data_IF_334154546541
#
_entry.id   IF_334154546541
#
_cell.length_a   1.000
_cell.length_b   1.000
_cell.length_c   1.000
_cell.angle_alpha   90.00
_cell.angle_beta   90.00
_cell.angle_gamma   90.00
#
_symmetry.space_group_name_H-M   'P 1'
#
loop_
_entity.id
_entity.type
_entity.pdbx_description
1 polymer ?
#
# COMPACT_ATOMS: atom_id res chain seq x y z
N UNK A 1 -36.26 6.13 15.28
CA UNK A 1 -34.69 6.62 14.14
C UNK A 1 -34.93 8.33 14.20
N UNK A 2 -33.67 8.88 15.13
CA UNK A 2 -33.97 10.52 14.93
C UNK A 2 -33.14 10.74 13.57
N UNK A 3 -33.18 11.67 13.65
CA UNK A 3 -32.12 12.21 12.41
C UNK A 3 -30.64 12.55 12.93
N UNK A 4 -30.68 12.32 13.99
CA UNK A 4 -29.03 12.20 14.90
C UNK A 4 -28.72 10.76 14.69
N UNK A 5 -29.62 10.02 14.61
CA UNK A 5 -29.27 8.50 14.20
C UNK A 5 -28.87 8.26 12.96
N UNK A 6 -29.30 8.52 12.22
CA UNK A 6 -28.94 8.74 10.39
C UNK A 6 -27.95 9.13 10.10
N UNK A 7 -27.37 10.40 10.56
CA UNK A 7 -26.18 10.70 10.42
C UNK A 7 -24.84 10.20 11.27
N UNK A 8 -24.87 9.94 12.45
CA UNK A 8 -24.23 8.75 13.07
C UNK A 8 -24.03 7.46 12.01
N UNK A 9 -25.00 6.95 11.99
CA UNK A 9 -25.05 5.80 10.94
C UNK A 9 -24.59 5.80 9.72
N UNK A 10 -24.34 7.20 8.89
CA UNK A 10 -23.73 7.36 7.68
C UNK A 10 -22.20 7.33 8.32
N UNK A 11 -21.97 8.29 8.97
CA UNK A 11 -20.53 8.41 9.39
C UNK A 11 -19.75 7.00 9.84
N UNK A 12 -20.27 6.10 10.71
CA UNK A 12 -19.81 5.03 10.79
C UNK A 12 -19.73 4.51 9.54
N UNK A 13 -20.84 3.90 8.68
CA UNK A 13 -20.69 3.56 7.38
C UNK A 13 -19.35 3.62 6.84
N UNK A 14 -19.58 5.21 6.52
CA UNK A 14 -18.25 6.01 5.74
C UNK A 14 -16.65 4.98 6.52
N UNK A 15 -16.73 5.33 7.57
CA UNK A 15 -15.54 4.94 7.98
C UNK A 15 -15.52 3.56 8.23
N UNK A 16 -16.32 2.52 8.59
CA UNK A 16 -16.04 1.28 7.90
C UNK A 16 -15.59 1.00 6.90
N UNK A 17 -16.15 1.38 5.41
CA UNK A 17 -16.19 1.62 3.92
C UNK A 17 -13.90 1.75 4.05
N UNK A 18 -13.75 2.84 4.88
CA UNK A 18 -12.65 3.38 4.72
C UNK A 18 -11.71 2.51 5.52
N UNK A 19 -11.68 2.00 6.62
CA UNK A 19 -11.06 0.71 6.94
C UNK A 19 -11.25 -0.36 6.15
N UNK A 20 -12.24 -0.86 5.79
CA UNK A 20 -12.17 -1.72 4.63
C UNK A 20 -10.81 -1.76 3.40
N UNK A 21 -10.79 -0.96 2.84
CA UNK A 21 -10.21 0.16 1.53
C UNK A 21 -8.66 0.09 2.47
N UNK A 22 -8.60 1.01 3.54
CA UNK A 22 -7.01 0.66 4.00
C UNK A 22 -6.67 -0.61 4.23
N UNK A 23 -7.72 -1.90 4.92
CA UNK A 23 -6.72 -3.20 5.07
C UNK A 23 -6.72 -3.92 3.71
N UNK A 24 -7.48 -3.67 2.90
CA UNK A 24 -7.15 -4.79 1.38
C UNK A 24 -5.84 -3.85 0.68
N UNK A 25 -5.84 -2.30 0.92
CA UNK A 25 -4.09 -2.10 0.36
C UNK A 25 -3.27 -2.78 1.29
N UNK A 26 -3.34 -2.74 2.47
CA UNK A 26 -1.78 -3.51 3.49
C UNK A 26 -1.94 -4.93 2.87
N UNK A 27 -3.02 -5.57 2.51
CA UNK A 27 -3.12 -6.94 2.18
C UNK A 27 -2.36 -6.75 1.07
N UNK A 28 -2.64 -6.13 -0.29
CA UNK A 28 -2.56 -5.60 -1.47
C UNK A 28 -0.70 -5.70 -1.23
N UNK A 29 -0.33 -4.67 -0.63
CA UNK A 29 1.21 -4.42 -0.55
C UNK A 29 1.68 -5.63 0.21
N UNK A 30 1.29 -6.31 0.71
CA UNK A 30 1.74 -8.08 1.58
C UNK A 30 2.16 -8.77 0.13
N UNK A 31 0.90 -8.57 -0.42
CA UNK A 31 1.43 -9.59 -1.88
C UNK A 31 1.86 -9.70 -2.73
N UNK A 32 2.14 -8.13 -2.81
CA UNK A 32 3.21 -7.85 -4.04
C UNK A 32 4.48 -6.95 -3.44
N UNK A 33 4.61 -7.30 -1.98
CA UNK A 33 6.57 -6.73 -1.64
C UNK A 33 7.33 -7.47 -2.61
N UNK A 34 7.82 -8.28 -2.96
CA UNK A 34 8.84 -8.77 -3.43
C UNK A 34 8.54 -7.64 -5.10
N UNK A 35 7.33 -7.39 -5.48
CA UNK A 35 7.45 -6.03 -6.78
C UNK A 35 7.69 -4.58 -6.17
N UNK A 36 7.96 -4.60 -4.90
CA UNK A 36 7.71 -3.45 -4.26
C UNK A 36 9.49 -3.08 -4.28
N UNK A 37 10.14 -4.39 -3.29
CA UNK A 37 11.62 -4.25 -3.26
C UNK A 37 12.18 -4.35 -4.71
N UNK A 38 11.74 -5.08 -5.62
CA UNK A 38 11.84 -5.30 -7.37
C UNK A 38 12.90 -3.35 -7.96
N UNK A 39 10.97 -2.80 -7.62
CA UNK A 39 10.91 -1.35 -7.95
C UNK A 39 12.04 -0.59 -7.37
N UNK A 40 12.34 -0.76 -5.89
CA UNK A 40 13.44 0.24 -5.52
C UNK A 40 14.55 0.14 -6.10
N UNK A 41 15.20 -0.77 -6.52
CA UNK A 41 15.95 -1.07 -7.43
C UNK A 41 16.64 -1.03 -8.60
N UNK A 42 15.01 -0.70 -9.17
CA UNK A 42 15.02 -1.16 -11.48
C UNK A 42 15.66 0.10 -11.74
N UNK A 43 15.88 0.72 -11.47
CA UNK A 43 16.36 2.14 -12.36
C UNK A 43 18.14 1.78 -12.31
N UNK A 44 18.30 1.76 -10.81
CA UNK A 44 20.47 1.19 -10.58
C UNK A 44 20.38 -0.06 -11.69
N UNK A 45 19.67 -1.10 -11.48
CA UNK A 45 19.87 -2.31 -11.96
C UNK A 45 19.93 -1.95 -13.64
N UNK A 46 18.79 -1.10 -13.99
CA UNK A 46 19.03 -0.93 -15.23
C UNK A 46 20.06 -0.17 -15.88
N UNK A 47 20.46 0.68 -15.51
CA UNK A 47 21.61 1.48 -15.38
C UNK A 47 23.59 0.23 -15.29
N UNK A 48 23.45 -0.36 -14.87
CA UNK A 48 24.24 -1.54 -14.13
C UNK A 48 24.15 -2.50 -15.79
N UNK A 49 23.34 -2.66 -15.98
CA UNK A 49 23.28 -3.56 -16.83
C UNK A 49 23.61 -3.02 -18.45
N UNK A 50 22.95 -2.13 -19.02
CA UNK A 50 23.89 -0.92 -20.16
C UNK A 50 25.12 -0.21 -19.96
N UNK A 51 25.95 -0.36 -18.65
CA UNK A 51 26.96 0.17 -18.58
C UNK A 51 27.90 -1.72 -18.64
N UNK A 52 27.33 -2.64 -18.29
CA UNK A 52 28.14 -3.69 -18.38
C UNK A 52 28.74 -3.41 -16.64
N UNK A 53 27.88 -2.96 -15.56
CA UNK A 53 28.53 -2.67 -14.55
C UNK A 53 28.64 -4.35 -13.33
N UNK A 54 29.44 -4.85 -12.84
CA UNK A 54 28.93 -6.03 -12.00
C UNK A 54 28.34 -5.27 -10.87
N UNK A 55 27.52 -6.32 -9.70
CA UNK A 55 26.86 -5.61 -8.81
C UNK A 55 26.02 -6.55 -8.38
N UNK A 56 25.75 -6.25 -6.51
CA UNK A 56 24.18 -6.60 -5.77
C UNK A 56 23.71 -5.97 -5.66
N UNK A 57 22.29 -5.93 -6.00
CA UNK A 57 21.26 -4.70 -6.17
C UNK A 57 20.30 -5.68 -5.44
N UNK A 58 20.15 -6.07 -4.24
CA UNK A 58 19.33 -6.66 -3.47
C UNK A 58 18.35 -7.79 -4.16
N UNK A 59 17.10 -8.24 -4.55
CA UNK A 59 16.97 -9.39 -5.07
C UNK A 59 17.56 -9.77 -6.47
N UNK A 60 18.75 -8.48 -6.87
CA UNK A 60 19.22 -8.51 -8.60
C UNK A 60 20.98 -8.86 -8.22
N UNK A 61 21.64 -9.96 -8.91
CA UNK A 61 23.01 -9.72 -9.06
C UNK A 61 22.89 -9.85 -10.42
N UNK A 62 23.96 -9.08 -11.15
CA UNK A 62 24.51 -8.28 -12.42
C UNK A 62 26.13 -9.06 -12.60
N UNK A 63 26.58 -10.27 -13.02
CA UNK A 63 27.69 -10.22 -13.39
C UNK A 63 28.00 -10.46 -14.79
N UNK A 64 29.28 -9.97 -14.86
CA UNK A 64 29.67 -9.96 -16.66
C UNK A 64 30.86 -10.71 -16.56
N UNK A 65 30.52 -11.98 -17.72
CA UNK A 65 31.62 -12.77 -18.27
C UNK A 65 32.38 -12.43 -19.44
N UNK A 66 33.38 -12.16 -19.63
CA UNK A 66 34.58 -11.96 -20.94
C UNK A 66 34.41 -13.23 -21.73
N UNK A 67 34.08 -12.97 -23.02
CA UNK A 67 33.72 -14.39 -24.04
C UNK A 67 35.15 -13.91 -25.01
N UNK A 68 34.91 -14.91 -25.59
CA UNK A 68 36.19 -15.42 -26.17
C UNK A 68 35.98 -13.85 -27.38
N UNK A 69 36.92 -13.44 -28.42
CA UNK A 69 36.39 -12.52 -29.25
C UNK A 69 36.30 -10.76 -28.65
N UNK A 70 36.48 -10.92 -27.07
CA UNK A 70 36.52 -9.36 -26.37
C UNK A 70 34.78 -8.98 -26.41
N UNK A 71 34.08 -10.29 -26.85
CA UNK A 71 32.38 -9.52 -26.86
C UNK A 71 32.58 -9.99 -25.03
N UNK A 72 31.62 -9.22 -23.76
CA UNK A 72 30.69 -8.91 -22.86
C UNK A 72 29.74 -9.56 -22.59
N UNK A 73 29.49 -10.41 -21.92
CA UNK A 73 28.12 -11.40 -21.72
C UNK A 73 27.89 -10.77 -20.77
N UNK A 74 26.68 -10.07 -20.26
CA UNK A 74 26.13 -9.60 -19.04
C UNK A 74 25.42 -11.06 -18.69
N UNK A 75 25.11 -11.74 -17.62
CA UNK A 75 24.44 -12.23 -16.86
C UNK A 75 23.71 -11.86 -15.70
N UNK A 76 22.76 -11.90 -15.50
CA UNK A 76 21.75 -11.75 -14.68
C UNK A 76 20.99 -12.74 -13.60
N UNK A 77 21.12 -12.56 -12.66
CA UNK A 77 20.19 -13.47 -11.35
C UNK A 77 19.36 -12.98 -10.30
N UNK A 78 18.17 -13.23 -10.76
CA UNK A 78 17.12 -12.63 -10.61
C UNK A 78 16.66 -13.70 -9.07
N UNK A 79 16.29 -13.13 -7.92
CA UNK A 79 16.23 -14.30 -6.66
C UNK A 79 16.68 -15.28 -6.80
N UNK A 80 18.23 -15.24 -6.81
CA UNK A 80 19.22 -16.75 -6.76
C UNK A 80 19.41 -17.43 -8.72
N UNK A 81 18.40 -16.99 -9.40
CA UNK A 81 17.62 -17.63 -10.15
C UNK A 81 18.31 -17.17 -11.74
N UNK A 82 19.16 -17.40 -12.77
CA UNK A 82 19.64 -16.75 -13.69
C UNK A 82 18.48 -17.12 -14.46
N UNK A 83 18.13 -15.50 -15.68
CA UNK A 83 17.86 -15.05 -16.36
C UNK A 83 18.38 -14.40 -17.48
N UNK A 84 18.06 -14.24 -18.34
CA UNK A 84 18.59 -13.18 -19.47
C UNK A 84 18.09 -12.13 -19.42
N UNK A 85 18.97 -11.08 -20.03
CA UNK A 85 18.68 -9.76 -19.76
C UNK A 85 17.36 -8.81 -20.14
N UNK A 86 16.59 -9.33 -21.09
CA UNK A 86 15.33 -8.84 -21.56
C UNK A 86 14.20 -9.47 -20.61
N UNK A 87 14.57 -10.75 -20.09
CA UNK A 87 13.41 -11.17 -19.13
C UNK A 87 13.77 -10.61 -17.74
N UNK A 88 15.03 -10.36 -17.09
CA UNK A 88 15.07 -9.44 -15.97
C UNK A 88 14.35 -7.76 -16.28
N UNK A 89 14.61 -7.00 -17.55
CA UNK A 89 14.16 -6.34 -17.68
C UNK A 89 12.80 -5.88 -17.78
N UNK A 90 12.28 -6.53 -18.29
CA UNK A 90 10.43 -7.15 -18.64
C UNK A 90 9.91 -7.45 -16.98
N UNK A 91 10.50 -8.07 -16.01
CA UNK A 91 10.02 -8.17 -14.41
C UNK A 91 10.47 -6.59 -13.75
N UNK A 92 11.66 -6.29 -14.43
CA UNK A 92 11.77 -4.70 -13.69
C UNK A 92 10.24 -3.91 -14.42
N UNK A 93 10.11 -4.05 -15.25
CA UNK A 93 9.14 -2.77 -15.96
C UNK A 93 7.80 -3.05 -14.90
N UNK A 94 7.35 -4.80 -15.19
CA UNK A 94 6.34 -5.49 -14.21
C UNK A 94 6.17 -4.63 -12.74
N UNK A 95 7.59 -5.01 -12.15
CA UNK A 95 7.45 -4.12 -10.93
C UNK A 95 7.33 -2.75 -10.91
N UNK A 96 8.26 -1.93 -11.44
CA UNK A 96 7.91 -0.35 -11.71
C UNK A 96 6.06 -0.37 -11.87
N UNK A 97 5.36 -1.08 -12.58
CA UNK A 97 4.13 -0.66 -13.17
C UNK A 97 3.24 -1.16 -11.62
N UNK A 98 3.40 -1.76 -11.36
CA UNK A 98 2.93 -2.77 -9.94
C UNK A 98 3.07 -1.55 -8.77
N UNK A 99 4.41 -1.25 -8.78
CA UNK A 99 4.41 -0.25 -7.26
C UNK A 99 4.15 1.32 -7.81
N UNK A 100 4.01 1.91 -8.93
CA UNK A 100 3.64 2.78 -9.29
C UNK A 100 1.92 3.03 -9.59
N UNK A 101 1.01 1.68 -9.13
CA UNK A 101 -0.10 1.63 -9.28
C UNK A 101 -0.84 1.40 -7.76
N UNK A 102 0.31 0.60 -7.38
CA UNK A 102 0.04 0.65 -5.83
C UNK A 102 0.26 1.97 -4.88
N UNK A 103 1.31 2.98 -5.37
CA UNK A 103 1.66 4.26 -4.43
C UNK A 103 0.34 5.02 -5.02
N UNK A 104 -0.21 4.68 -6.41
CA UNK A 104 -1.21 5.70 -6.12
C UNK A 104 -2.30 5.56 -5.58
N UNK A 105 -3.20 4.29 -6.19
CA UNK A 105 -4.25 3.67 -5.56
C UNK A 105 -4.40 3.96 -4.03
N UNK A 106 -3.57 2.99 -3.26
CA UNK A 106 -3.11 3.10 -2.01
C UNK A 106 -2.04 3.73 -1.22
N UNK A 107 -2.34 5.35 -1.82
CA UNK A 107 -1.90 6.26 -0.92
C UNK A 107 -2.64 6.47 -0.32
N UNK A 108 -1.75 7.53 1.01
CA UNK A 108 -2.92 8.22 1.88
C UNK A 108 -4.04 8.35 1.50
N UNK A 109 -3.50 9.51 -0.11
CA UNK A 109 -4.83 10.97 -0.06
C UNK A 109 -5.54 10.04 -0.83
N UNK A 110 -5.12 9.17 -1.73
CA UNK A 110 -5.86 8.21 -2.35
C UNK A 110 -7.25 7.82 -1.50
N UNK A 111 -6.81 7.15 -0.22
CA UNK A 111 -7.62 6.28 0.61
C UNK A 111 -8.57 7.44 1.31
N UNK A 112 -8.06 8.57 1.69
CA UNK A 112 -9.03 9.51 2.38
C UNK A 112 -9.98 10.34 1.46
N UNK A 113 -9.71 10.93 0.36
CA UNK A 113 -10.45 10.73 -0.99
C UNK A 113 -11.73 10.41 -0.86
N UNK A 114 -11.63 8.89 -0.97
CA UNK A 114 -13.15 7.66 -0.77
C UNK A 114 -14.18 8.48 0.09
N UNK A 115 -13.46 9.54 1.44
CA UNK A 115 -14.34 10.13 2.16
C UNK A 115 -15.25 11.28 1.59
N UNK A 116 -14.55 11.78 0.70
CA UNK A 116 -15.09 13.06 0.24
C UNK A 116 -16.48 13.07 0.36
N UNK A 117 -16.94 11.71 -0.44
CA UNK A 117 -18.67 11.56 -1.20
C UNK A 117 -19.36 11.93 0.37
N UNK A 118 -18.72 11.77 1.15
CA UNK A 118 -19.61 12.41 2.13
C UNK A 118 -19.96 13.47 2.88
N UNK A 119 -19.41 14.56 2.15
CA UNK A 119 -19.30 15.81 2.75
C UNK A 119 -19.13 15.86 4.19
N UNK A 120 -18.26 15.40 4.87
CA UNK A 120 -17.97 15.69 6.04
C UNK A 120 -16.44 16.04 6.45
N UNK A 121 -16.33 17.43 6.58
CA UNK A 121 -15.04 18.22 6.75
C UNK A 121 -14.34 17.29 8.56
N UNK A 122 -15.33 17.18 9.53
CA UNK A 122 -14.56 16.92 10.71
C UNK A 122 -14.46 15.31 10.34
N UNK A 123 -14.70 14.59 9.87
CA UNK A 123 -14.75 13.43 9.51
C UNK A 123 -13.42 12.88 9.16
N UNK A 124 -13.31 13.71 7.80
CA UNK A 124 -11.78 14.00 6.93
C UNK A 124 -10.43 13.85 8.18
N UNK A 125 -11.05 15.13 8.93
CA UNK A 125 -9.98 16.11 9.69
C UNK A 125 -9.45 14.87 10.86
N UNK A 126 -10.79 14.28 11.26
CA UNK A 126 -10.11 13.06 12.11
C UNK A 126 -9.36 12.12 11.64
N UNK A 127 -10.00 11.30 10.57
CA UNK A 127 -8.96 10.35 9.43
C UNK A 127 -7.33 10.61 8.98
N UNK A 128 -7.43 11.97 8.56
CA UNK A 128 -5.87 12.63 8.57
C UNK A 128 -5.18 12.42 9.83
N UNK A 129 -5.89 13.53 10.72
CA UNK A 129 -4.87 13.04 11.77
C UNK A 129 -4.54 11.76 12.66
N UNK A 130 -5.32 10.51 12.66
CA UNK A 130 -5.01 9.32 12.63
C UNK A 130 -5.06 8.37 11.97
N UNK A 131 -4.36 8.59 10.74
CA UNK A 131 -4.50 8.00 9.75
C UNK A 131 -3.83 6.34 9.76
N UNK A 132 -2.41 6.60 10.61
CA UNK A 132 -1.92 5.50 10.77
C UNK A 132 -2.75 4.80 12.05
N UNK A 133 -2.58 5.28 12.76
CA UNK A 133 -3.27 4.85 13.65
C UNK A 133 -4.82 3.21 13.17
N UNK A 134 -5.70 3.76 12.24
CA UNK A 134 -6.84 3.06 11.68
C UNK A 134 -5.98 1.73 11.54
N UNK A 135 -5.04 1.77 10.54
CA UNK A 135 -4.00 0.70 10.48
C UNK A 135 -4.29 -0.64 10.97
N UNK A 136 -4.08 -0.68 12.58
CA UNK A 136 -4.30 -1.41 13.55
C UNK A 136 -5.65 -1.98 13.62
N UNK A 137 -7.02 -1.51 12.61
CA UNK A 137 -7.47 -2.38 12.57
C UNK A 137 -7.97 -3.61 11.89
N UNK A 138 -7.14 -3.70 10.67
CA UNK A 138 -6.57 -4.41 10.10
C UNK A 138 -6.28 -5.96 10.96
N UNK A 139 -5.32 -5.71 11.90
CA UNK A 139 -5.21 -6.64 12.94
C UNK A 139 -6.47 -7.30 14.19
N UNK A 140 -7.63 -6.54 13.34
CA UNK A 140 -8.54 -7.00 14.88
C UNK A 140 -8.33 -5.99 15.92
N UNK A 141 -7.52 -4.61 16.19
CA UNK A 141 -7.46 -4.25 17.39
C UNK A 141 -8.26 -2.68 17.10
N UNK A 142 -8.60 -2.19 18.52
CA UNK A 142 -9.16 -0.49 18.64
C UNK A 142 -7.83 -0.03 18.42
N UNK A 143 -8.09 1.30 17.64
CA UNK A 143 -7.21 2.22 17.73
C UNK A 143 -7.76 3.28 18.53
N UNK A 144 -6.53 4.12 18.90
CA UNK A 144 -6.58 5.61 19.60
C UNK A 144 -7.06 6.64 19.05
N UNK A 145 -8.22 6.66 18.94
CA UNK A 145 -8.38 7.94 17.92
C UNK A 145 -8.40 9.21 18.94
N UNK A 146 -7.37 10.26 18.22
CA UNK A 146 -7.73 11.99 18.65
C UNK A 146 -8.79 12.88 17.95
N UNK A 147 -9.85 12.69 18.59
CA UNK A 147 -10.69 13.69 17.74
C UNK A 147 -10.51 16.00 18.03
N UNK A 148 -9.88 15.98 18.79
CA UNK A 148 -9.90 17.08 18.40
C UNK A 148 -11.03 17.73 19.31
N UNK A 149 -11.62 18.73 17.70
CA UNK A 149 -12.51 19.48 18.34
C UNK A 149 -13.84 18.77 17.37
N UNK A 150 -13.58 17.73 17.09
CA UNK A 150 -14.73 16.68 15.90
C UNK A 150 -16.13 16.83 17.15
N UNK A 151 -17.27 17.40 16.07
CA UNK A 151 -18.55 17.68 16.77
C UNK A 151 -19.07 15.86 17.23
N UNK A 152 -19.64 15.95 18.35
CA UNK A 152 -20.10 14.68 19.02
C UNK A 152 -20.92 13.96 18.01
N UNK A 153 -21.84 13.79 17.18
CA UNK A 153 -22.52 12.65 16.24
C UNK A 153 -20.89 12.40 15.34
N UNK A 154 -19.96 13.13 15.06
CA UNK A 154 -18.43 12.44 14.04
C UNK A 154 -17.88 11.70 15.17
N UNK A 155 -17.36 11.78 16.61
CA UNK A 155 -17.04 11.06 17.75
C UNK A 155 -18.14 10.34 17.86
N UNK A 156 -19.48 10.02 17.61
CA UNK A 156 -20.46 9.38 17.89
C UNK A 156 -20.70 7.79 16.74
N UNK A 157 -20.27 8.88 15.48
CA UNK A 157 -20.18 7.91 14.37
C UNK A 157 -18.71 6.79 14.27
N UNK A 158 -17.69 7.71 14.56
CA UNK A 158 -16.47 7.23 14.05
C UNK A 158 -16.52 5.42 15.67
N UNK A 159 -16.87 5.77 16.55
CA UNK A 159 -16.85 5.23 17.94
C UNK A 159 -17.46 4.23 17.21
N UNK A 160 -19.09 4.14 16.90
CA UNK A 160 -19.83 2.95 16.20
C UNK A 160 -19.23 2.17 15.19
N UNK A 161 -18.40 3.37 13.97
CA UNK A 161 -17.84 2.23 12.54
C UNK A 161 -16.81 1.47 13.16
N UNK A 162 -16.34 2.12 14.43
CA UNK A 162 -14.87 0.82 14.88
C UNK A 162 -15.68 -0.10 15.44
N UNK A 163 -16.70 0.04 16.82
CA UNK A 163 -17.24 -1.19 17.39
C UNK A 163 -18.11 -2.48 15.81
N UNK A 164 -18.74 -1.52 14.57
CA UNK A 164 -19.04 -2.33 13.93
C UNK A 164 -17.80 -3.16 12.99
N UNK A 165 -17.20 -2.61 12.64
CA UNK A 165 -16.22 -3.12 12.00
C UNK A 165 -15.31 -4.31 12.40
N UNK A 166 -15.14 -4.26 13.81
CA UNK A 166 -13.83 -5.09 14.75
C UNK A 166 -15.28 -6.10 14.97
N UNK A 167 -16.16 -5.97 15.21
CA UNK A 167 -17.75 -7.14 15.89
C UNK A 167 -18.03 -8.18 14.50
N UNK A 168 -17.88 -7.74 13.06
CA UNK A 168 -17.89 -8.36 11.94
C UNK A 168 -16.19 -8.78 11.79
N UNK A 169 -15.18 -8.47 11.93
CA UNK A 169 -13.43 -9.16 11.79
C UNK A 169 -13.79 -10.04 13.30
N UNK A 170 -14.19 -9.87 13.88
CA UNK A 170 -14.18 -11.19 14.74
C UNK A 170 -15.03 -12.67 14.23
N UNK A 171 -16.02 -12.45 13.46
CA UNK A 171 -17.32 -13.32 12.86
C UNK A 171 -16.64 -13.77 11.25
N UNK A 172 -15.15 -13.42 11.27
CA UNK A 172 -14.99 -13.50 9.69
C UNK A 172 -13.67 -14.25 9.62
N UNK A 173 -13.22 -14.76 10.75
CA UNK A 173 -11.88 -15.40 11.02
C UNK A 173 -11.93 -16.49 12.26
#
# INVERSE_FOLDING_TARGET
MSAQDVVVGLIAEALVDFVKRVCECEKLREAHARDLKLAEVADEITRAVAEGREGEYGPVVVKVQRKFLGRREVKAYLYGNEVDVNTLLAELSKARSRAAWLLNDCSENALIETLYKYEDRYLIEVVQRNFDKFKVMCAGKAPEIEFGEAPAHIIEGVVRGIKNYLSAYGSSH
#
